data_IF_975477381131
#
_entry.id   IF_975477381131
#
_cell.length_a   1.000
_cell.length_b   1.000
_cell.length_c   1.000
_cell.angle_alpha   90.00
_cell.angle_beta   90.00
_cell.angle_gamma   90.00
#
_symmetry.space_group_name_H-M   'P 1'
#
loop_
_entity.id
_entity.type
_entity.pdbx_description
1 polymer ?
#
# COMPACT_ATOMS: atom_id res chain seq x y z
N UNK A 1 -12.12 10.08 -3.10
CA UNK A 1 -10.17 9.42 -3.18
C UNK A 1 -9.59 11.05 -3.56
N UNK A 2 -8.07 11.24 -3.27
CA UNK A 2 -7.62 12.68 -3.25
C UNK A 2 -6.45 12.61 -4.23
N UNK A 3 -6.00 13.17 -4.99
CA UNK A 3 -5.11 12.89 -6.07
C UNK A 3 -3.45 13.61 -5.16
N UNK A 4 -2.16 13.16 -5.87
CA UNK A 4 -1.00 13.69 -5.24
C UNK A 4 -0.94 15.40 -4.84
N UNK A 5 -1.28 15.82 -6.21
CA UNK A 5 -1.47 17.67 -6.09
C UNK A 5 -2.57 17.60 -4.96
N UNK A 6 -3.39 17.65 -4.87
CA UNK A 6 -4.61 17.98 -3.66
C UNK A 6 -4.23 17.48 -2.28
N UNK A 7 -2.82 16.51 -2.52
CA UNK A 7 -2.72 16.14 -0.79
C UNK A 7 -1.60 16.97 -0.43
N UNK A 8 -0.81 17.50 -1.63
CA UNK A 8 0.58 18.10 -1.03
C UNK A 8 0.15 19.79 -1.01
N UNK A 9 -0.62 20.58 -2.49
CA UNK A 9 -0.74 21.93 -2.40
C UNK A 9 -2.23 22.24 -1.91
N UNK A 10 -3.45 21.21 -1.58
CA UNK A 10 -5.04 21.71 -0.89
C UNK A 10 -4.69 21.19 0.48
N UNK A 11 -4.11 19.93 1.06
CA UNK A 11 -3.78 19.84 2.11
C UNK A 11 -3.15 20.12 3.36
N UNK A 12 -2.09 20.29 2.40
CA UNK A 12 -0.20 20.79 2.71
C UNK A 12 -0.08 19.45 3.62
N UNK A 13 -0.22 18.09 3.19
CA UNK A 13 0.44 16.98 3.83
C UNK A 13 1.49 16.42 3.00
N UNK A 14 2.90 16.39 3.28
CA UNK A 14 4.19 16.32 3.15
C UNK A 14 4.38 14.72 3.41
N UNK A 15 3.99 14.26 4.82
CA UNK A 15 3.81 12.94 4.95
C UNK A 15 3.02 12.20 5.59
N UNK A 16 3.04 10.76 4.87
CA UNK A 16 1.77 9.92 5.25
C UNK A 16 2.48 9.43 6.59
N UNK A 17 1.49 8.89 7.85
CA UNK A 17 2.06 8.17 8.95
C UNK A 17 1.03 6.61 9.02
N UNK A 18 1.44 5.28 9.29
CA UNK A 18 1.14 4.66 9.50
C UNK A 18 1.85 3.55 10.53
N UNK A 19 0.97 2.99 11.24
CA UNK A 19 1.66 2.10 11.91
C UNK A 19 2.03 0.58 11.68
N UNK A 20 3.26 0.59 12.66
CA UNK A 20 3.96 -1.55 12.33
C UNK A 20 3.41 -1.83 13.59
N UNK A 21 3.10 -2.97 13.59
CA UNK A 21 3.15 -4.08 14.27
C UNK A 21 4.03 -5.42 14.32
N UNK A 22 4.42 -5.71 15.39
CA UNK A 22 5.52 -6.80 15.19
C UNK A 22 4.89 -7.92 15.60
N UNK A 23 4.63 -8.92 14.74
CA UNK A 23 3.75 -10.33 14.32
C UNK A 23 4.42 -11.33 15.79
N UNK A 24 5.35 -10.75 16.38
CA UNK A 24 5.39 -12.07 17.32
C UNK A 24 5.90 -11.00 18.91
N UNK A 25 5.98 -10.27 18.97
CA UNK A 25 5.84 -9.41 20.42
C UNK A 25 4.96 -8.20 20.18
N UNK A 26 4.25 -7.66 19.66
CA UNK A 26 2.97 -7.37 19.48
C UNK A 26 3.22 -5.73 19.41
N UNK A 27 4.42 -5.27 19.66
CA UNK A 27 5.38 -3.75 20.05
C UNK A 27 4.29 -3.00 18.30
N UNK A 28 4.41 -1.86 18.79
CA UNK A 28 3.86 -0.92 17.76
C UNK A 28 4.78 0.01 17.51
N UNK A 29 4.91 0.33 16.16
CA UNK A 29 5.34 1.81 16.08
C UNK A 29 5.38 2.35 14.78
N UNK A 30 5.08 4.11 14.89
CA UNK A 30 4.38 4.88 13.80
C UNK A 30 5.24 5.12 12.82
N UNK A 31 5.11 4.99 11.51
CA UNK A 31 6.60 5.30 10.70
C UNK A 31 5.96 6.34 9.39
N UNK A 32 6.80 6.92 8.93
CA UNK A 32 6.37 8.42 8.15
C UNK A 32 7.02 8.11 6.90
N UNK A 33 6.29 8.12 5.92
CA UNK A 33 6.61 8.52 4.53
C UNK A 33 6.82 10.05 4.26
N UNK A 34 7.71 10.17 3.36
CA UNK A 34 7.47 11.60 2.34
C UNK A 34 6.65 10.77 1.06
N UNK A 35 5.48 11.64 1.22
CA UNK A 35 5.13 11.24 0.06
C UNK A 35 5.00 10.97 -1.63
N UNK A 36 5.68 12.22 -1.70
CA UNK A 36 6.03 12.69 -2.89
C UNK A 36 7.37 11.75 -3.51
N UNK A 37 8.59 11.44 -2.75
CA UNK A 37 9.63 10.37 -2.92
C UNK A 37 8.91 8.95 -2.83
N UNK A 38 8.29 8.66 -2.00
CA UNK A 38 7.26 7.16 -2.23
C UNK A 38 6.65 6.92 -3.29
N UNK A 39 5.98 7.94 -3.78
CA UNK A 39 4.85 7.61 -4.90
C UNK A 39 5.94 7.41 -6.06
N UNK A 40 6.83 8.67 -6.71
CA UNK A 40 7.61 8.69 -7.24
C UNK A 40 8.71 7.37 -7.61
N UNK A 41 9.02 6.69 -6.48
CA UNK A 41 9.21 5.04 -6.63
C UNK A 41 8.55 4.55 -7.18
N UNK A 42 7.65 4.06 -6.40
CA UNK A 42 6.38 3.20 -6.63
C UNK A 42 5.90 3.24 -8.01
N UNK A 43 5.87 4.79 -8.24
CA UNK A 43 5.38 4.95 -10.02
C UNK A 43 6.26 4.70 -10.63
N UNK A 44 7.77 4.73 -10.42
CA UNK A 44 8.58 4.20 -11.74
C UNK A 44 8.91 3.14 -11.79
N UNK A 45 8.76 2.21 -10.95
CA UNK A 45 8.69 0.46 -10.95
C UNK A 45 7.81 -0.09 -11.16
N UNK A 46 6.16 0.50 -11.48
CA UNK A 46 5.42 0.45 -12.16
C UNK A 46 5.49 0.67 -13.47
N UNK A 47 6.03 1.81 -14.07
CA UNK A 47 6.56 1.70 -15.25
C UNK A 47 7.30 1.45 -16.41
N UNK A 48 8.48 0.78 -15.27
CA UNK A 48 9.52 -0.41 -15.74
C UNK A 48 8.75 -1.76 -16.00
N UNK A 49 8.52 -2.03 -14.47
CA UNK A 49 7.95 -3.59 -14.36
C UNK A 49 6.52 -3.96 -15.11
N UNK A 50 5.65 -3.12 -15.27
CA UNK A 50 4.44 -3.16 -15.54
C UNK A 50 4.21 -4.20 -16.81
N UNK A 51 5.09 -4.49 -17.92
CA UNK A 51 5.09 -5.77 -18.77
C UNK A 51 5.00 -7.27 -18.91
N UNK A 52 6.22 -7.02 -17.57
CA UNK A 52 6.59 -8.21 -17.01
C UNK A 52 5.75 -8.79 -15.99
N UNK A 53 4.68 -7.95 -15.70
CA UNK A 53 3.62 -8.24 -14.41
C UNK A 53 2.53 -9.28 -15.29
N UNK A 54 2.01 -9.02 -16.13
CA UNK A 54 0.80 -10.01 -16.34
C UNK A 54 -0.27 -9.51 -16.14
N UNK A 55 -0.56 -8.54 -15.75
CA UNK A 55 -1.37 -8.44 -14.35
C UNK A 55 -1.68 -9.10 -13.36
N UNK A 56 -0.36 -9.87 -12.46
CA UNK A 56 -0.30 -10.28 -11.60
C UNK A 56 0.88 -9.68 -10.66
N UNK A 57 0.42 -9.38 -9.38
CA UNK A 57 1.48 -8.73 -8.69
C UNK A 57 2.84 -9.55 -8.69
N UNK A 58 4.04 -9.18 -8.91
CA UNK A 58 5.51 -9.90 -8.60
C UNK A 58 5.11 -10.02 -6.87
N UNK A 59 6.41 -11.10 -6.87
CA UNK A 59 6.87 -11.93 -5.24
C UNK A 59 6.92 -10.91 -4.33
N UNK A 60 7.89 -9.48 -4.78
CA UNK A 60 7.88 -8.07 -4.01
C UNK A 60 7.07 -7.63 -3.17
N UNK A 61 6.08 -7.44 -4.00
CA UNK A 61 4.84 -7.28 -3.47
C UNK A 61 3.43 -8.05 -3.19
N UNK A 62 4.03 -9.30 -2.56
CA UNK A 62 2.80 -10.48 -1.88
C UNK A 62 3.59 -10.68 -1.16
N UNK A 63 5.22 -11.03 -0.75
CA UNK A 63 5.94 -10.67 0.30
C UNK A 63 6.45 -9.86 0.45
N UNK A 64 6.52 -8.82 0.78
CA UNK A 64 7.23 -7.53 0.89
C UNK A 64 8.39 -8.06 2.74
N UNK A 65 9.18 -7.40 2.42
CA UNK A 65 9.86 -7.08 3.37
C UNK A 65 9.95 -6.14 4.43
N UNK A 66 9.99 -6.60 5.37
CA UNK A 66 9.60 -5.71 6.58
C UNK A 66 10.92 -5.13 7.51
N UNK A 67 10.72 -3.97 8.59
CA UNK A 67 11.81 -3.72 9.47
C UNK A 67 11.74 -4.76 10.24
N UNK A 68 12.93 -5.00 11.25
CA UNK A 68 13.49 -5.70 12.26
C UNK A 68 12.51 -4.79 13.26
N UNK A 69 12.24 -5.82 13.98
CA UNK A 69 11.74 -5.24 15.63
C UNK A 69 12.42 -5.15 16.76
N UNK A 70 13.23 -3.56 17.05
CA UNK A 70 14.17 -2.99 18.02
C UNK A 70 13.53 -3.98 19.29
N UNK A 71 12.85 -4.54 19.44
CA UNK A 71 12.10 -3.96 21.39
C UNK A 71 12.60 -5.70 21.37
N UNK A 72 12.32 -7.02 20.30
CA UNK A 72 12.05 -8.01 20.23
C UNK A 72 13.67 -8.84 19.52
N UNK A 73 14.23 -7.76 18.95
CA UNK A 73 15.33 -8.37 18.06
C UNK A 73 14.95 -9.17 16.82
N UNK A 74 13.68 -9.43 16.49
CA UNK A 74 13.17 -10.78 15.62
C UNK A 74 13.21 -9.63 14.10
N UNK A 75 13.77 -10.79 13.01
CA UNK A 75 14.07 -10.22 11.67
C UNK A 75 12.30 -10.36 11.15
N UNK A 76 12.35 -8.87 10.25
CA UNK A 76 11.37 -8.83 9.24
C UNK A 76 9.92 -8.93 9.79
N UNK A 77 9.76 -8.90 10.99
CA UNK A 77 8.70 -8.96 11.72
C UNK A 77 7.33 -7.25 11.76
N UNK A 78 7.71 -6.17 11.62
CA UNK A 78 7.27 -5.19 11.56
C UNK A 78 6.08 -4.82 10.38
N UNK A 79 4.89 -5.42 10.39
CA UNK A 79 4.22 -5.52 9.25
C UNK A 79 3.13 -3.99 9.87
N UNK A 80 2.21 -3.66 8.66
CA UNK A 80 1.73 -2.76 8.71
C UNK A 80 0.43 -3.23 9.85
N UNK A 81 -0.17 -2.38 10.21
CA UNK A 81 -1.55 -2.63 11.38
C UNK A 81 -2.58 -2.37 10.47
N UNK A 82 -3.14 -3.71 9.96
CA UNK A 82 -4.26 -3.44 9.14
C UNK A 82 -5.92 -3.92 10.08
N UNK A 83 -6.18 -3.24 10.25
CA UNK A 83 -7.00 -3.13 11.40
C UNK A 83 -8.70 -3.44 10.51
N UNK A 84 -9.84 -2.97 10.98
CA UNK A 84 -11.09 -2.86 10.17
C UNK A 84 -10.83 -2.46 8.44
N UNK A 85 -11.53 -2.81 7.50
CA UNK A 85 -11.62 -2.66 6.02
C UNK A 85 -11.71 -1.18 5.73
N UNK A 86 -12.81 -0.23 6.57
CA UNK A 86 -13.26 0.58 6.23
C UNK A 86 -11.99 2.14 7.26
N UNK A 87 -11.05 1.28 7.95
CA UNK A 87 -10.29 2.20 8.71
C UNK A 87 -8.75 2.18 7.97
N UNK A 88 -8.65 1.36 6.68
CA UNK A 88 -6.97 0.97 5.77
C UNK A 88 -6.84 2.51 5.13
N UNK A 89 -5.53 2.58 5.58
CA UNK A 89 -5.07 3.92 5.15
C UNK A 89 -4.65 3.40 3.83
N UNK A 90 -5.32 3.14 2.63
CA UNK A 90 -4.50 2.46 1.34
C UNK A 90 -3.14 3.20 1.20
N UNK A 91 -3.21 4.75 1.06
CA UNK A 91 -2.42 5.27 0.48
C UNK A 91 -0.96 5.20 1.08
N UNK A 92 -1.08 4.63 2.59
CA UNK A 92 0.04 4.40 2.88
C UNK A 92 0.71 2.98 2.49
N UNK A 93 -0.49 2.07 2.39
CA UNK A 93 0.02 0.74 2.13
C UNK A 93 0.64 0.89 0.89
N UNK A 94 0.28 1.28 -0.57
CA UNK A 94 0.59 1.92 -1.49
C UNK A 94 1.97 2.56 -1.56
N UNK A 95 2.31 3.19 -0.97
CA UNK A 95 3.46 3.86 -0.59
C UNK A 95 4.25 3.32 -0.20
N UNK A 96 4.03 1.94 0.77
CA UNK A 96 4.80 1.38 1.43
C UNK A 96 5.10 0.16 0.60
N UNK A 97 4.37 -0.05 -0.45
CA UNK A 97 4.88 -1.28 -1.02
C UNK A 97 3.88 -3.02 -0.31
N UNK A 98 2.88 -2.33 0.70
CA UNK A 98 2.57 -3.01 1.75
C UNK A 98 0.68 -3.27 1.11
N UNK A 99 0.59 -3.49 0.45
CA UNK A 99 -0.56 -3.53 -0.34
C UNK A 99 -1.05 -5.08 0.02
N UNK A 100 0.12 -6.05 -0.83
CA UNK A 100 0.26 -7.45 0.00
C UNK A 100 -0.23 -7.93 1.10
N UNK A 101 -0.11 -7.17 2.23
CA UNK A 101 -0.67 -7.44 3.49
C UNK A 101 -1.91 -7.59 3.72
N UNK A 102 -3.36 -7.10 2.88
CA UNK A 102 -4.74 -7.12 2.62
C UNK A 102 -4.89 -8.60 2.45
N UNK A 103 -5.42 -9.61 2.86
CA UNK A 103 -6.25 -10.29 2.51
C UNK A 103 -7.57 -10.07 1.84
N UNK A 104 -7.69 -11.00 0.92
CA UNK A 104 -8.97 -11.11 -0.12
C UNK A 104 -10.18 -10.09 0.42
N UNK A 105 -10.47 -10.20 1.32
CA UNK A 105 -11.78 -9.96 1.65
C UNK A 105 -11.52 -8.15 1.83
N UNK A 106 -10.40 -7.73 2.18
CA UNK A 106 -10.07 -6.28 2.56
C UNK A 106 -9.93 -5.99 0.48
N UNK A 107 -9.16 -6.07 0.10
CA UNK A 107 -9.44 -6.26 -1.54
C UNK A 107 -10.55 -6.07 -2.32
N UNK A 108 -11.36 -7.07 -1.46
CA UNK A 108 -12.78 -7.12 -2.40
C UNK A 108 -13.57 -5.85 -1.95
N UNK A 109 -13.08 -5.09 -0.47
CA UNK A 109 -13.69 -4.05 0.01
C UNK A 109 -13.58 -2.71 -0.78
N UNK A 110 -12.03 -2.72 -1.14
CA UNK A 110 -11.44 -1.80 -1.75
C UNK A 110 -12.41 -1.85 -3.07
N UNK A 111 -12.57 -2.50 -4.36
CA UNK A 111 -13.18 -2.66 -5.09
C UNK A 111 -14.46 -2.48 -5.44
N UNK A 112 -15.11 -2.98 -3.90
CA UNK A 112 -16.97 -2.47 -4.08
C UNK A 112 -16.89 -1.03 -3.96
N UNK A 113 -15.94 -0.45 -2.78
CA UNK A 113 -16.04 1.14 -2.84
C UNK A 113 -15.41 1.75 -3.93
N UNK A 114 -14.88 1.42 -5.13
CA UNK A 114 -14.50 2.09 -6.15
C UNK A 114 -15.72 1.76 -6.99
N UNK A 115 -16.39 1.51 -6.98
CA UNK A 115 -17.84 0.79 -8.41
C UNK A 115 -17.42 -0.46 -9.30
N UNK A 116 -16.87 -0.81 -8.72
CA UNK A 116 -16.08 -2.63 -9.82
C UNK A 116 -16.57 -3.34 -8.63
N UNK A 117 -16.87 -4.29 -9.33
CA UNK A 117 -17.10 -5.62 -8.62
C UNK A 117 -16.10 -6.99 -9.35
N UNK A 118 -15.04 -6.95 -8.67
CA UNK A 118 -13.61 -7.92 -9.34
C UNK A 118 -13.61 -8.82 -8.82
N UNK A 119 -13.89 -10.02 -9.24
CA UNK A 119 -13.52 -11.48 -9.33
C UNK A 119 -11.70 -11.70 -9.89
N UNK A 120 -11.08 -11.85 -9.19
CA UNK A 120 -9.31 -12.69 -9.13
C UNK A 120 -9.14 -13.21 -7.87
N UNK A 121 -7.94 -13.89 -8.30
CA UNK A 121 -7.38 -14.31 -7.80
C UNK A 121 -6.32 -13.56 -6.92
N UNK A 122 -6.15 -13.27 -5.35
CA UNK A 122 -5.02 -12.51 -4.70
C UNK A 122 -3.64 -11.55 -5.36
N UNK A 123 -3.06 -12.52 -5.99
CA UNK A 123 -2.20 -11.98 -6.63
C UNK A 123 -2.78 -10.70 -8.13
N UNK A 124 -4.04 -11.31 -8.39
CA UNK A 124 -4.31 -10.05 -9.79
C UNK A 124 -5.34 -9.10 -8.84
N UNK A 125 -5.60 -9.24 -7.48
CA UNK A 125 -6.33 -8.29 -6.65
C UNK A 125 -5.46 -7.49 -6.17
N UNK A 126 -4.03 -7.76 -5.73
CA UNK A 126 -3.26 -6.81 -5.49
C UNK A 126 -2.63 -6.33 -6.44
N UNK A 127 -2.78 -6.69 -7.58
CA UNK A 127 -1.69 -5.96 -8.86
C UNK A 127 -2.53 -4.52 -9.25
N UNK A 128 -3.82 -4.91 -9.72
CA UNK A 128 -5.13 -4.11 -9.78
C UNK A 128 -5.41 -3.02 -8.57
N UNK A 129 -5.10 -3.45 -7.61
CA UNK A 129 -5.33 -2.54 -6.47
C UNK A 129 -4.06 -1.54 -6.68
N UNK A 130 -2.75 -1.78 -6.81
CA UNK A 130 -1.41 -0.41 -6.72
C UNK A 130 -1.77 0.16 -7.83
N UNK A 131 -1.99 -0.77 -9.35
CA UNK A 131 -2.24 0.79 -10.28
C UNK A 131 -3.48 1.52 -10.49
N UNK A 132 -4.65 0.83 -9.58
CA UNK A 132 -5.77 2.05 -9.35
C UNK A 132 -4.94 3.16 -8.15
N UNK A 133 -5.07 3.00 -7.26
CA UNK A 133 -4.17 3.81 -6.79
C UNK A 133 -3.08 4.51 -7.05
N UNK A 134 -2.07 4.14 -7.71
CA UNK A 134 -1.25 4.99 -8.43
C UNK A 134 -2.21 5.58 -9.45
N UNK A 135 -2.57 5.63 -10.25
CA UNK A 135 -3.56 5.94 -11.41
C UNK A 135 -4.33 7.26 -10.74
N UNK A 136 -5.34 7.10 -9.64
CA UNK A 136 -6.03 7.96 -8.51
C UNK A 136 -5.09 8.94 -8.25
N UNK A 137 -4.19 8.75 -7.41
CA UNK A 137 -2.59 9.71 -7.43
C UNK A 137 -2.01 10.23 -8.55
N UNK A 138 -1.80 10.12 -9.48
CA UNK A 138 -1.31 10.77 -10.76
C UNK A 138 -2.54 11.44 -11.37
N UNK A 139 -3.67 10.86 -11.41
CA UNK A 139 -4.90 12.28 -12.26
C UNK A 139 -4.85 13.15 -11.87
N UNK A 140 -4.38 14.54 -12.35
CA UNK A 140 -4.95 16.01 -11.69
C UNK A 140 -6.64 16.01 -11.63
N UNK A 141 -7.41 16.62 -11.10
CA UNK A 141 -8.68 16.52 -11.40
C UNK A 141 -8.60 18.10 -11.94
#
# INVERSE_FOLDING_TARGET
MHTLDHLLSQLNLKTITGTLQCKSCLTQTDIHFDLLKKFEKVAIYIKEKKSEMFQRAPDAWLKPVFPDCKSCGRKNTMQPLIEKKKEINWVFLVLGEMIGCCNVRHLKYFWKHNDLHITGARNRLVYLTYISLCKQLQTKS
#
